data_IF_462832397001
#
_entry.id   IF_462832397001
#
_cell.length_a   1.000
_cell.length_b   1.000
_cell.length_c   1.000
_cell.angle_alpha   90.00
_cell.angle_beta   90.00
_cell.angle_gamma   90.00
#
_symmetry.space_group_name_H-M   'P 1'
#
loop_
_entity.id
_entity.type
_entity.pdbx_description
1 polymer ?
#
# COMPACT_ATOMS: atom_id res chain seq x y z
N UNK A 1 -0.07 15.58 14.24
CA UNK A 1 0.04 15.38 12.84
C UNK A 1 -1.75 15.04 12.74
N UNK A 2 -2.09 15.93 12.01
CA UNK A 2 -3.34 15.70 10.83
C UNK A 2 -3.54 14.53 10.21
N UNK A 3 -4.13 14.04 9.57
CA UNK A 3 -4.86 12.77 8.63
C UNK A 3 -6.30 13.19 8.18
N UNK A 4 -5.68 13.04 6.53
CA UNK A 4 -7.05 12.59 5.80
C UNK A 4 -7.99 11.60 5.73
N UNK A 5 -8.67 11.37 5.87
CA UNK A 5 -9.94 10.45 6.10
C UNK A 5 -10.88 10.66 5.01
N UNK A 6 -11.45 9.24 4.20
CA UNK A 6 -12.73 9.63 3.56
C UNK A 6 -13.41 8.43 4.14
N UNK A 7 -15.28 8.72 5.16
CA UNK A 7 -15.66 7.69 5.47
C UNK A 7 -16.71 7.59 4.31
N UNK A 8 -16.58 6.28 3.59
CA UNK A 8 -17.78 5.73 2.62
C UNK A 8 -18.72 4.44 2.82
N UNK A 9 -19.96 5.09 3.08
CA UNK A 9 -21.01 4.28 3.91
C UNK A 9 -22.08 4.69 2.99
N UNK A 10 -22.92 3.24 3.28
CA UNK A 10 -24.46 2.86 2.49
C UNK A 10 -25.67 4.29 3.43
N UNK A 11 -25.40 4.63 4.67
CA UNK A 11 -25.87 4.98 5.54
C UNK A 11 -25.66 6.48 6.17
N UNK A 12 -27.02 7.58 6.17
CA UNK A 12 -26.78 8.59 6.80
C UNK A 12 -26.53 8.75 8.34
N UNK A 13 -27.66 7.22 8.81
CA UNK A 13 -27.37 6.81 10.45
C UNK A 13 -26.13 6.63 10.75
N UNK A 14 -25.28 5.76 9.91
CA UNK A 14 -23.52 5.36 10.39
C UNK A 14 -22.95 6.81 10.09
N UNK A 15 -23.12 7.57 9.17
CA UNK A 15 -22.41 9.05 9.00
C UNK A 15 -22.66 9.73 10.47
N UNK A 16 -23.95 9.98 11.03
CA UNK A 16 -23.86 10.41 12.13
C UNK A 16 -23.38 10.05 13.51
N UNK A 17 -23.34 8.63 13.50
CA UNK A 17 -22.54 7.83 14.54
C UNK A 17 -20.82 8.34 14.82
N UNK A 18 -20.73 8.38 13.28
CA UNK A 18 -19.25 8.47 13.07
C UNK A 18 -18.77 9.77 13.59
N UNK A 19 -19.59 11.19 12.65
CA UNK A 19 -19.18 12.62 13.48
C UNK A 19 -19.31 12.46 14.74
N UNK A 20 -20.53 11.52 15.64
CA UNK A 20 -20.29 12.37 17.09
C UNK A 20 -19.13 11.65 17.65
N UNK A 21 -18.44 10.20 16.87
CA UNK A 21 -17.25 9.38 17.83
C UNK A 21 -16.61 9.92 17.49
N UNK A 22 -16.01 11.13 16.55
CA UNK A 22 -15.38 12.29 16.18
C UNK A 22 -14.98 13.32 16.09
N UNK A 23 -16.13 13.93 17.04
CA UNK A 23 -16.43 15.08 16.66
C UNK A 23 -14.74 16.41 17.49
N UNK A 24 -14.21 16.04 18.85
CA UNK A 24 -13.30 16.34 19.03
C UNK A 24 -11.36 15.90 17.85
N UNK A 25 -11.81 15.00 17.03
CA UNK A 25 -10.55 14.67 16.29
C UNK A 25 -9.71 15.94 15.60
N UNK A 26 -8.73 15.82 15.86
CA UNK A 26 -8.18 16.74 14.83
C UNK A 26 -8.06 16.62 13.13
N UNK A 27 -8.14 15.27 12.98
CA UNK A 27 -8.38 14.97 11.57
C UNK A 27 -9.61 15.61 10.39
N UNK A 28 -8.94 15.68 9.31
CA UNK A 28 -9.58 16.11 8.45
C UNK A 28 -10.83 14.92 7.84
N UNK A 29 -11.81 15.07 8.11
CA UNK A 29 -12.83 13.55 7.52
C UNK A 29 -13.87 14.04 6.62
N UNK A 30 -13.87 13.50 5.90
CA UNK A 30 -14.65 13.84 3.85
C UNK A 30 -15.61 12.66 4.53
N UNK A 31 -16.96 12.95 4.30
CA UNK A 31 -18.23 12.08 4.32
C UNK A 31 -19.28 11.67 3.27
N UNK A 32 -19.47 10.53 2.47
CA UNK A 32 -19.53 10.47 1.23
C UNK A 32 -21.08 9.15 1.77
N UNK A 33 -21.85 9.01 1.09
CA UNK A 33 -23.04 8.02 0.84
C UNK A 33 -22.84 7.25 -0.64
N UNK A 34 -22.50 6.29 -0.62
CA UNK A 34 -22.26 5.18 -1.39
C UNK A 34 -22.81 3.63 -1.38
N UNK A 35 -22.85 3.19 -2.01
CA UNK A 35 -23.89 1.52 -2.68
C UNK A 35 -22.09 0.44 -3.17
N UNK A 36 -22.90 -0.78 -3.49
CA UNK A 36 -22.06 -1.43 -4.01
C UNK A 36 -21.40 -1.24 -5.20
N UNK A 37 -21.66 -0.60 -6.23
CA UNK A 37 -21.42 -0.23 -7.17
C UNK A 37 -20.51 1.17 -7.17
N UNK A 38 -21.09 2.15 -6.78
CA UNK A 38 -19.95 3.73 -6.39
C UNK A 38 -18.69 3.60 -5.72
N UNK A 39 -19.13 2.86 -4.68
CA UNK A 39 -18.09 2.64 -3.71
C UNK A 39 -16.86 3.02 -4.10
N UNK A 40 -16.72 1.68 -4.93
CA UNK A 40 -14.87 1.19 -5.42
C UNK A 40 -14.63 2.62 -6.54
N UNK A 41 -15.60 3.25 -7.11
CA UNK A 41 -15.27 4.30 -7.89
C UNK A 41 -14.69 5.65 -6.74
N UNK A 42 -15.86 5.94 -6.12
CA UNK A 42 -15.60 6.94 -4.81
C UNK A 42 -14.34 6.51 -4.61
N UNK A 43 -14.17 5.60 -3.38
CA UNK A 43 -12.60 5.27 -2.54
C UNK A 43 -11.74 5.66 -4.06
N UNK A 44 -11.21 5.33 -5.07
CA UNK A 44 -10.03 5.86 -6.00
C UNK A 44 -10.35 7.46 -6.13
N UNK A 45 -11.39 7.95 -6.16
CA UNK A 45 -11.11 9.69 -6.76
C UNK A 45 -10.82 10.16 -4.95
N UNK A 46 -11.28 9.92 -4.03
CA UNK A 46 -10.59 10.03 -2.96
C UNK A 46 -9.51 10.49 -2.34
N UNK A 47 -8.26 8.67 -3.04
CA UNK A 47 -7.65 8.63 -3.16
C UNK A 47 -6.57 9.66 -3.93
N UNK A 48 -6.83 9.83 -5.62
CA UNK A 48 -6.45 10.74 -6.20
C UNK A 48 -6.44 12.45 -5.39
N UNK A 49 -7.72 12.35 -5.11
CA UNK A 49 -7.86 13.82 -4.56
C UNK A 49 -6.74 14.31 -3.41
N UNK A 50 -6.45 13.02 -2.64
CA UNK A 50 -5.23 13.56 -1.71
C UNK A 50 -5.73 12.52 -0.42
N UNK A 51 -6.62 12.50 -0.18
CA UNK A 51 -7.30 10.92 1.36
C UNK A 51 -6.37 10.32 1.14
N UNK A 52 -5.91 9.71 2.61
CA UNK A 52 -4.82 8.42 2.62
C UNK A 52 -5.65 7.24 3.06
N UNK A 53 -6.43 7.00 3.84
CA UNK A 53 -7.36 6.44 3.87
C UNK A 53 -8.84 6.30 3.80
N UNK A 54 -9.00 5.55 3.34
CA UNK A 54 -11.07 5.03 3.10
C UNK A 54 -11.11 3.95 4.37
N UNK A 55 -12.06 5.19 5.42
CA UNK A 55 -12.88 4.21 6.14
C UNK A 55 -14.51 3.79 5.37
N UNK A 56 -14.80 2.80 5.89
CA UNK A 56 -16.18 1.81 5.07
C UNK A 56 -16.55 0.87 6.48
N UNK A 57 -18.21 0.64 5.93
CA UNK A 57 -18.53 -0.14 6.87
C UNK A 57 -19.77 -1.58 6.05
N UNK A 58 -19.67 -2.60 6.65
CA UNK A 58 -20.79 -3.86 6.19
C UNK A 58 -20.27 -3.45 4.53
N UNK A 59 -21.14 -4.49 3.89
CA UNK A 59 -21.07 -5.35 2.54
C UNK A 59 -20.82 -4.11 1.48
N UNK A 60 -21.03 -3.17 1.71
CA UNK A 60 -20.52 -1.86 0.93
C UNK A 60 -18.72 -1.61 1.05
N UNK A 61 -18.32 -1.77 2.07
CA UNK A 61 -17.15 -1.89 2.39
C UNK A 61 -16.54 -2.95 1.91
N UNK A 62 -16.61 -4.08 1.64
CA UNK A 62 -15.83 -5.04 1.24
C UNK A 62 -15.78 -5.19 -0.43
N UNK A 63 -16.74 -4.49 -1.29
CA UNK A 63 -16.65 -4.18 -2.56
C UNK A 63 -15.46 -3.01 -2.53
N UNK A 64 -15.22 -1.96 -1.93
CA UNK A 64 -14.29 -1.02 -1.44
C UNK A 64 -12.90 -1.69 -1.04
N UNK A 65 -13.08 -2.42 -0.48
CA UNK A 65 -12.00 -3.24 0.31
C UNK A 65 -10.97 -3.94 -1.17
N UNK A 66 -11.71 -4.75 -1.57
CA UNK A 66 -11.50 -4.95 -2.45
C UNK A 66 -10.95 -4.59 -4.24
N UNK A 67 -11.40 -3.33 -4.16
CA UNK A 67 -10.70 -2.13 -5.11
C UNK A 67 -9.76 -1.58 -4.70
N UNK A 68 -9.10 -1.17 -3.61
CA UNK A 68 -8.04 -0.39 -3.47
C UNK A 68 -7.57 -0.95 -1.58
N UNK A 69 -6.90 -2.29 -0.78
CA UNK A 69 -7.06 -3.06 -0.62
C UNK A 69 -5.74 -2.44 0.56
N UNK A 70 -4.68 -1.55 0.26
CA UNK A 70 -4.00 -0.90 0.72
C UNK A 70 -4.01 0.22 1.38
N UNK A 71 -4.97 0.80 1.30
CA UNK A 71 -5.50 2.16 1.69
C UNK A 71 -7.03 2.05 2.23
N UNK A 72 -7.83 1.46 3.17
CA UNK A 72 -9.11 1.12 3.31
C UNK A 72 -8.76 0.58 4.54
N UNK A 73 -10.08 0.62 5.74
CA UNK A 73 -10.08 0.08 7.21
C UNK A 73 -11.66 0.32 7.10
N UNK A 74 -11.84 -1.33 8.11
CA UNK A 74 -13.35 -1.20 7.57
C UNK A 74 -13.39 -0.81 9.53
N UNK A 75 -14.77 -0.59 9.64
CA UNK A 75 -15.50 -0.41 10.81
C UNK A 75 -15.78 -1.47 10.84
N UNK A 76 -15.25 -2.90 11.59
CA UNK A 76 -15.78 -3.90 12.25
C UNK A 76 -16.79 -3.94 12.93
N UNK A 77 -17.98 -4.84 12.71
CA UNK A 77 -19.03 -5.05 13.43
C UNK A 77 -18.67 -6.09 14.91
N UNK A 78 -18.86 -5.38 15.87
CA UNK A 78 -19.09 -6.52 17.18
C UNK A 78 -20.35 -6.85 17.31
N UNK A 79 -19.89 -8.03 17.84
CA UNK A 79 -21.40 -8.90 18.74
C UNK A 79 -22.49 -7.88 19.40
N UNK A 80 -21.71 -7.22 20.23
CA UNK A 80 -22.32 -5.89 20.68
C UNK A 80 -23.27 -4.78 20.14
N UNK A 81 -22.72 -4.65 18.37
CA UNK A 81 -23.72 -3.88 17.69
C UNK A 81 -25.20 -4.91 17.33
N UNK A 82 -24.68 -5.94 17.16
CA UNK A 82 -25.41 -6.93 16.86
C UNK A 82 -26.56 -7.30 17.46
N UNK A 83 -26.80 -7.14 19.06
CA UNK A 83 -26.88 -7.61 20.38
C UNK A 83 -27.53 -6.02 20.52
N UNK A 84 -27.39 -4.82 20.56
CA UNK A 84 -27.84 -3.76 20.47
C UNK A 84 -28.65 -3.60 19.29
N UNK A 85 -29.04 -4.11 18.76
CA UNK A 85 -29.61 -3.60 16.76
C UNK A 85 -31.09 -4.97 17.65
N UNK A 86 -30.78 -6.13 17.95
CA UNK A 86 -31.51 -7.43 18.38
C UNK A 86 -32.88 -6.51 19.30
N UNK A 87 -32.39 -6.36 20.33
CA UNK A 87 -32.68 -5.69 22.02
C UNK A 87 -33.81 -4.36 21.12
N UNK A 88 -33.31 -3.80 20.16
CA UNK A 88 -34.63 -2.62 19.34
C UNK A 88 -35.14 -3.28 18.40
N UNK A 89 -34.95 -4.50 17.84
CA UNK A 89 -35.93 -5.09 16.87
C UNK A 89 -36.70 -5.79 17.96
N UNK A 90 -36.42 -6.33 19.06
CA UNK A 90 -37.57 -7.63 19.30
C UNK A 90 -38.69 -6.49 20.08
N UNK A 91 -38.98 -5.45 20.42
CA UNK A 91 -40.06 -4.91 20.93
C UNK A 91 -40.71 -4.58 19.56
N UNK A 92 -40.75 -5.00 18.51
CA UNK A 92 -41.36 -5.04 17.38
C UNK A 92 -41.96 -6.22 17.06
N UNK A 93 -41.20 -7.35 17.21
CA UNK A 93 -40.97 -8.97 17.01
C UNK A 93 -40.04 -9.82 17.52
N UNK A 94 -40.56 -11.06 18.23
CA UNK A 94 -39.85 -11.93 18.51
C UNK A 94 -39.21 -13.15 17.46
N UNK A 95 -39.89 -12.78 15.90
CA UNK A 95 -38.71 -13.07 15.02
C UNK A 95 -38.21 -12.58 14.29
N UNK A 96 -36.75 -12.23 14.02
CA UNK A 96 -36.35 -11.11 13.69
C UNK A 96 -35.17 -11.82 12.31
N UNK A 97 -34.73 -10.91 11.29
CA UNK A 97 -34.29 -11.98 10.22
C UNK A 97 -33.03 -11.06 10.83
N UNK A 98 -31.63 -11.57 10.74
CA UNK A 98 -30.38 -11.06 10.52
C UNK A 98 -29.91 -11.22 8.97
N UNK A 99 -29.54 -10.45 8.53
CA UNK A 99 -28.84 -10.29 7.23
C UNK A 99 -27.30 -9.60 7.22
N UNK A 100 -26.31 -10.87 6.78
CA UNK A 100 -25.34 -10.48 7.13
C UNK A 100 -24.55 -10.97 5.34
N UNK A 101 -23.49 -9.92 4.70
CA UNK A 101 -23.13 -10.44 3.98
C UNK A 101 -21.83 -11.29 4.15
N UNK A 102 -21.40 -12.82 3.28
CA UNK A 102 -20.29 -13.13 3.42
C UNK A 102 -20.13 -14.18 4.98
N UNK A 103 -21.32 -14.54 5.54
CA UNK A 103 -21.02 -14.70 7.08
C UNK A 103 -20.90 -14.03 8.01
N UNK A 104 -20.56 -12.72 7.91
CA UNK A 104 -20.00 -12.12 8.75
C UNK A 104 -20.04 -13.01 10.36
N UNK A 105 -21.35 -13.06 10.35
CA UNK A 105 -21.41 -14.21 12.14
C UNK A 105 -21.84 -15.28 11.95
N UNK A 106 -20.45 -16.28 13.52
CA UNK A 106 -20.58 -17.23 13.07
C UNK A 106 -22.24 -17.65 13.83
N UNK A 107 -22.78 -18.76 13.00
CA UNK A 107 -24.22 -19.43 13.65
C UNK A 107 -24.49 -19.66 15.91
N UNK A 108 -23.13 -19.72 16.23
CA UNK A 108 -22.99 -19.75 17.38
C UNK A 108 -23.56 -18.39 18.33
N UNK A 109 -22.76 -17.27 17.51
CA UNK A 109 -23.17 -15.99 18.22
C UNK A 109 -25.10 -16.01 18.00
N UNK A 110 -25.33 -16.25 16.75
CA UNK A 110 -26.99 -16.25 16.43
C UNK A 110 -27.90 -16.97 18.12
N UNK A 111 -27.57 -17.73 18.01
CA UNK A 111 -27.84 -19.31 18.98
C UNK A 111 -28.08 -18.15 20.49
N UNK A 112 -26.74 -18.16 20.22
CA UNK A 112 -26.57 -17.38 22.29
C UNK A 112 -27.52 -16.07 22.47
N UNK A 113 -27.30 -15.08 21.47
CA UNK A 113 -28.55 -14.06 21.18
C UNK A 113 -29.59 -14.63 21.40
N UNK A 114 -30.78 -15.98 20.54
CA UNK A 114 -31.72 -16.40 20.99
C UNK A 114 -32.28 -16.30 22.53
N UNK A 115 -30.86 -17.52 23.06
CA UNK A 115 -31.29 -17.71 24.45
C UNK A 115 -31.12 -16.34 25.40
N UNK A 116 -30.74 -15.79 25.16
CA UNK A 116 -30.19 -14.33 25.55
C UNK A 116 -31.44 -13.33 25.45
N UNK A 117 -31.72 -13.29 24.69
CA UNK A 117 -33.37 -12.32 24.44
C UNK A 117 -34.43 -13.06 24.07
N UNK A 118 -34.28 -14.21 24.33
CA UNK A 118 -35.83 -15.20 24.18
C UNK A 118 -36.66 -14.85 22.72
N UNK A 119 -35.55 -15.27 21.65
CA UNK A 119 -36.24 -14.89 20.31
C UNK A 119 -35.73 -15.81 19.57
N UNK A 120 -36.32 -15.54 18.40
CA UNK A 120 -35.96 -16.60 16.92
C UNK A 120 -35.34 -15.83 15.79
N UNK A 121 -33.90 -15.98 15.64
CA UNK A 121 -33.58 -15.15 14.35
C UNK A 121 -33.05 -16.57 12.95
N UNK A 122 -32.97 -15.43 12.39
CA UNK A 122 -33.16 -16.49 10.90
C UNK A 122 -32.06 -15.51 9.79
N UNK A 123 -31.05 -16.55 10.00
CA UNK A 123 -29.61 -15.80 9.26
C UNK A 123 -29.98 -16.00 7.37
N UNK A 124 -29.55 -14.51 7.20
CA UNK A 124 -30.19 -14.28 5.62
C UNK A 124 -28.96 -14.08 5.57
N UNK A 125 -27.83 -14.86 5.18
CA UNK A 125 -26.42 -14.99 3.94
C UNK A 125 -26.40 -15.09 2.83
N UNK A 126 -25.49 -13.49 2.68
CA UNK A 126 -25.59 -13.18 0.76
C UNK A 126 -24.24 -12.75 0.49
N UNK A 127 -24.09 -12.88 -0.80
CA UNK A 127 -22.90 -12.27 -1.16
C UNK A 127 -23.03 -11.39 -2.71
N UNK A 128 -24.34 -11.07 -2.78
CA UNK A 128 -24.97 -10.30 -4.23
C UNK A 128 -26.25 -9.76 -3.58
N UNK A 129 -26.74 -8.49 -4.39
CA UNK A 129 -28.02 -7.86 -4.20
C UNK A 129 -29.05 -8.93 -4.47
N UNK A 130 -28.59 -9.47 -5.55
CA UNK A 130 -29.66 -10.93 -6.07
C UNK A 130 -29.91 -11.97 -4.76
N UNK A 131 -29.43 -12.59 -3.98
CA UNK A 131 -29.28 -13.46 -3.26
C UNK A 131 -29.91 -12.94 -1.97
N UNK A 132 -29.38 -11.69 -1.94
CA UNK A 132 -29.90 -11.05 -0.24
C UNK A 132 -31.83 -10.84 -0.51
N UNK A 133 -32.02 -10.53 -2.12
CA UNK A 133 -33.10 -11.03 -2.05
C UNK A 133 -34.59 -11.63 -2.18
N UNK A 134 -33.90 -13.20 -2.20
CA UNK A 134 -33.96 -13.83 -2.39
C UNK A 134 -34.44 -14.90 -0.77
N UNK A 135 -33.16 -14.62 0.17
CA UNK A 135 -33.04 -14.94 1.20
C UNK A 135 -33.91 -14.39 1.99
N UNK A 136 -34.35 -12.78 1.85
CA UNK A 136 -35.18 -11.93 3.04
C UNK A 136 -36.41 -12.24 2.18
N UNK A 137 -36.44 -12.76 1.15
CA UNK A 137 -38.09 -12.71 0.65
C UNK A 137 -38.49 -14.92 1.25
N UNK A 138 -37.79 -15.60 1.12
CA UNK A 138 -37.94 -16.65 1.88
C UNK A 138 -37.78 -16.57 3.45
N UNK A 139 -37.08 -15.66 4.03
CA UNK A 139 -37.56 -15.69 5.54
C UNK A 139 -39.08 -14.88 5.78
N UNK A 140 -39.49 -13.74 4.71
CA UNK A 140 -40.72 -13.20 4.68
C UNK A 140 -42.20 -14.43 4.33
N UNK A 141 -41.34 -14.87 3.60
CA UNK A 141 -42.79 -16.07 3.62
C UNK A 141 -42.76 -16.86 4.90
N UNK A 142 -41.76 -17.42 5.97
CA UNK A 142 -41.66 -18.05 6.73
C UNK A 142 -42.53 -17.51 7.68
N UNK A 143 -42.57 -15.65 7.81
CA UNK A 143 -43.56 -15.33 8.67
C UNK A 143 -42.50 -14.32 9.36
N UNK A 144 -41.62 -14.16 9.00
CA UNK A 144 -40.49 -13.13 9.95
C UNK A 144 -40.89 -11.85 9.49
N UNK A 145 -41.10 -10.68 9.85
CA UNK A 145 -41.24 -9.12 9.66
C UNK A 145 -40.51 -8.45 10.00
N UNK A 146 -39.23 -8.73 10.72
CA UNK A 146 -38.46 -7.64 11.25
C UNK A 146 -37.04 -8.10 10.77
N UNK A 147 -36.63 -7.11 10.27
CA UNK A 147 -35.01 -7.32 9.78
C UNK A 147 -33.92 -6.70 10.75
N UNK A 148 -32.81 -7.22 11.21
CA UNK A 148 -31.59 -6.23 11.04
C UNK A 148 -30.49 -6.66 10.10
N UNK A 149 -29.81 -5.16 9.79
CA UNK A 149 -28.66 -5.61 9.12
C UNK A 149 -28.12 -4.49 8.25
N UNK A 150 -27.88 -4.15 6.99
CA UNK A 150 -27.15 -3.48 6.41
C UNK A 150 -28.47 -2.35 5.73
N UNK A 151 -28.38 -0.96 5.30
CA UNK A 151 -29.13 -0.20 4.70
C UNK A 151 -29.45 -0.70 3.81
N UNK A 152 -28.69 -1.66 2.51
CA UNK A 152 -29.29 -2.23 1.64
C UNK A 152 -30.90 -2.54 1.93
N UNK A 153 -30.57 -4.09 2.89
CA UNK A 153 -31.12 -5.36 3.59
C UNK A 153 -32.20 -4.38 4.33
N UNK A 154 -32.34 -3.69 4.78
CA UNK A 154 -33.14 -2.57 5.48
C UNK A 154 -34.34 -2.29 4.06
N UNK A 155 -33.72 -1.40 3.43
CA UNK A 155 -34.60 -1.55 2.81
C UNK A 155 -35.48 -2.23 1.86
N UNK A 156 -34.60 -3.25 1.56
CA UNK A 156 -35.21 -4.58 0.65
C UNK A 156 -36.37 -4.86 1.69
N UNK A 157 -36.09 -5.52 2.96
CA UNK A 157 -37.13 -5.76 3.84
C UNK A 157 -38.31 -5.39 4.03
N UNK A 158 -37.93 -3.58 4.09
CA UNK A 158 -38.98 -2.27 3.40
C UNK A 158 -39.83 -2.36 2.70
N UNK A 159 -39.49 -2.92 1.62
CA UNK A 159 -39.90 -3.67 -0.03
C UNK A 159 -41.22 -4.50 0.03
N UNK A 160 -40.73 -5.31 1.34
CA UNK A 160 -41.92 -6.44 1.76
C UNK A 160 -42.83 -6.37 2.83
N UNK A 161 -42.71 -4.97 3.01
CA UNK A 161 -43.75 -4.21 4.02
C UNK A 161 -43.70 -4.81 5.26
N UNK A 162 -42.18 -5.25 5.66
CA UNK A 162 -41.43 -6.08 6.59
C UNK A 162 -40.93 -3.86 7.35
N UNK A 163 -40.44 -4.06 8.60
CA UNK A 163 -39.54 -3.48 9.53
C UNK A 163 -38.05 -3.81 9.13
N UNK A 164 -36.67 -2.93 9.01
CA UNK A 164 -35.62 -3.34 8.69
C UNK A 164 -35.23 -2.50 10.02
N UNK A 165 -33.67 -2.50 10.79
CA UNK A 165 -33.11 -1.81 11.38
C UNK A 165 -31.37 -1.66 10.97
N UNK A 166 -31.04 -0.49 10.99
CA UNK A 166 -29.41 -0.54 10.90
C UNK A 166 -28.68 -1.36 11.80
N UNK A 167 -27.78 -1.95 11.93
CA UNK A 167 -26.65 -2.56 12.79
C UNK A 167 -25.11 -1.73 12.84
N UNK A 168 -25.97 -0.13 13.91
CA UNK A 168 -24.85 0.69 13.54
C UNK A 168 -23.84 0.32 14.61
N UNK A 169 -22.58 0.67 14.17
CA UNK A 169 -21.15 0.20 14.94
C UNK A 169 -21.47 1.43 16.33
N UNK A 170 -20.85 0.88 17.05
CA UNK A 170 -20.77 2.05 18.64
C UNK A 170 -19.59 2.54 18.49
N UNK A 171 -19.47 3.57 19.42
CA UNK A 171 -18.39 4.61 19.28
C UNK A 171 -17.18 3.73 19.58
N UNK A 172 -17.12 2.80 20.84
CA UNK A 172 -15.36 2.07 20.40
C UNK A 172 -14.95 1.66 19.22
N UNK A 173 -15.83 0.75 17.83
CA UNK A 173 -15.74 0.17 16.95
C UNK A 173 -14.99 1.18 15.94
N UNK A 174 -15.94 2.28 16.02
CA UNK A 174 -15.64 4.00 15.43
C UNK A 174 -13.88 3.90 15.63
N UNK A 175 -14.04 4.54 16.89
CA UNK A 175 -12.78 5.16 17.32
C UNK A 175 -11.88 4.11 16.86
N UNK A 176 -11.43 2.66 17.12
CA UNK A 176 -10.70 1.62 17.02
C UNK A 176 -10.16 2.20 15.11
N UNK A 177 -11.57 1.63 14.38
CA UNK A 177 -11.24 2.04 13.28
C UNK A 177 -10.18 3.18 12.58
N UNK A 178 -10.86 4.19 13.31
CA UNK A 178 -10.13 5.60 13.38
C UNK A 178 -8.89 5.26 13.72
N UNK A 179 -8.54 5.10 14.44
CA UNK A 179 -6.92 5.00 15.05
C UNK A 179 -6.48 3.99 14.18
N UNK A 180 -6.90 2.51 13.57
CA UNK A 180 -6.10 1.87 12.50
C UNK A 180 -5.62 2.40 11.65
N UNK A 181 -7.02 3.47 11.08
CA UNK A 181 -6.56 4.37 9.94
C UNK A 181 -5.32 5.47 10.31
N UNK A 182 -4.83 5.94 11.34
CA UNK A 182 -4.09 6.40 11.64
C UNK A 182 -3.07 5.92 11.36
N UNK A 183 -3.09 4.90 11.95
CA UNK A 183 -1.35 3.66 12.13
C UNK A 183 -1.16 3.53 10.52
N UNK A 184 -2.60 3.49 9.72
CA UNK A 184 -1.95 3.19 8.00
C UNK A 184 -1.51 3.99 7.76
N UNK A 185 -2.21 5.43 7.55
CA UNK A 185 -1.65 7.03 6.90
C UNK A 185 -0.33 6.61 7.73
N UNK A 186 0.05 6.68 9.00
CA UNK A 186 0.99 7.35 9.55
C UNK A 186 2.74 5.79 8.86
N UNK A 187 2.53 4.92 8.46
CA UNK A 187 3.14 3.92 7.87
C UNK A 187 3.25 4.19 6.30
N UNK A 188 1.88 4.70 5.69
CA UNK A 188 2.07 4.75 4.35
C UNK A 188 3.45 6.35 4.35
N UNK A 189 2.82 7.79 4.85
CA UNK A 189 3.51 8.96 4.94
C UNK A 189 4.97 8.34 4.83
N UNK A 190 5.70 7.21 5.97
CA UNK A 190 6.81 7.21 6.81
C UNK A 190 7.63 6.46 5.39
N UNK A 191 6.73 5.01 4.44
CA UNK A 191 7.02 4.47 3.48
C UNK A 191 7.44 5.48 2.34
N UNK A 192 6.36 6.10 2.11
CA UNK A 192 6.60 7.32 1.10
C UNK A 192 8.03 8.31 1.15
N UNK A 193 8.38 8.70 2.61
CA UNK A 193 9.43 9.68 3.14
C UNK A 193 10.86 8.88 2.79
N UNK A 194 10.56 7.56 3.80
CA UNK A 194 12.22 6.77 3.10
C UNK A 194 12.03 6.36 1.78
N UNK A 195 11.51 6.12 0.94
CA UNK A 195 11.79 6.21 -0.39
C UNK A 195 11.99 7.51 -1.21
N UNK A 196 11.20 8.47 -1.09
CA UNK A 196 11.77 9.92 -1.08
C UNK A 196 13.51 10.12 -0.61
N UNK A 197 13.73 10.08 0.18
CA UNK A 197 14.78 9.96 0.76
C UNK A 197 15.73 9.08 -0.06
N UNK A 198 15.69 8.21 -0.30
CA UNK A 198 16.42 6.84 -1.19
C UNK A 198 16.64 7.40 -2.31
N UNK A 199 15.51 7.98 -3.14
CA UNK A 199 15.36 8.28 -4.40
C UNK A 199 16.52 9.99 -4.64
N UNK A 200 16.48 10.37 -3.23
CA UNK A 200 17.30 11.45 -3.27
C UNK A 200 18.69 11.40 -3.16
N UNK A 201 18.76 10.37 -2.54
CA UNK A 201 20.18 9.90 -2.26
C UNK A 201 21.35 9.63 -3.49
N UNK A 202 20.01 8.48 -4.18
CA UNK A 202 20.60 8.14 -5.38
C UNK A 202 20.91 9.02 -6.81
N UNK A 203 20.15 9.97 -6.79
CA UNK A 203 19.96 11.08 -7.66
C UNK A 203 21.45 11.90 -7.45
N UNK A 204 21.81 11.77 -6.69
CA UNK A 204 23.13 13.26 -5.92
C UNK A 204 24.24 11.90 -6.06
N UNK A 205 24.33 10.79 -6.42
CA UNK A 205 25.43 9.93 -6.15
C UNK A 205 26.10 10.60 -7.41
N UNK A 206 27.18 10.47 -7.68
CA UNK A 206 28.24 10.43 -9.02
C UNK A 206 28.32 9.00 -9.74
N UNK A 207 28.62 8.52 -8.96
CA UNK A 207 28.37 6.77 -9.70
C UNK A 207 26.85 6.14 -10.68
N UNK A 208 26.86 6.03 -11.80
CA UNK A 208 25.94 5.18 -12.47
C UNK A 208 25.33 4.18 -11.57
N UNK A 209 23.63 4.34 -11.08
CA UNK A 209 23.64 2.93 -10.82
C UNK A 209 22.21 2.42 -11.67
N UNK A 210 22.38 1.08 -12.34
CA UNK A 210 21.44 0.79 -13.22
C UNK A 210 20.82 -0.81 -12.51
N UNK A 211 19.99 -1.03 -12.05
CA UNK A 211 19.36 -2.03 -11.56
C UNK A 211 18.20 -2.76 -12.83
N UNK A 212 18.36 -4.09 -13.07
CA UNK A 212 17.23 -4.83 -14.03
C UNK A 212 16.88 -6.24 -13.60
N UNK A 213 15.22 -6.35 -13.76
CA UNK A 213 14.90 -7.78 -13.10
C UNK A 213 15.26 -8.82 -14.15
N UNK A 214 15.07 -9.99 -13.92
CA UNK A 214 14.75 -11.26 -15.11
C UNK A 214 14.61 -11.04 -16.07
N UNK A 215 13.36 -10.19 -16.24
CA UNK A 215 12.74 -9.96 -17.47
C UNK A 215 13.30 -9.26 -18.01
N UNK A 216 14.90 -8.46 -17.94
CA UNK A 216 15.35 -7.79 -18.07
C UNK A 216 14.66 -5.93 -18.57
N UNK A 217 13.49 -5.84 -17.69
CA UNK A 217 13.33 -4.27 -17.69
C UNK A 217 13.92 -3.54 -16.53
N UNK A 218 14.45 -2.46 -16.86
CA UNK A 218 14.77 -1.84 -15.80
C UNK A 218 13.79 -1.04 -14.50
N UNK A 219 14.53 -1.54 -13.78
CA UNK A 219 14.06 -1.26 -12.32
C UNK A 219 14.68 0.67 -11.68
N UNK A 220 15.56 0.30 -11.87
CA UNK A 220 16.34 1.70 -11.29
C UNK A 220 17.29 2.04 -11.90
N UNK A 221 17.46 3.65 -12.64
CA UNK A 221 18.72 4.19 -13.53
C UNK A 221 18.83 5.69 -12.44
N UNK A 222 19.66 5.93 -11.90
CA UNK A 222 19.78 7.03 -11.44
C UNK A 222 19.97 8.26 -12.63
N UNK A 223 20.27 9.53 -12.38
CA UNK A 223 20.55 10.82 -13.01
C UNK A 223 21.92 10.53 -13.30
N UNK A 224 23.05 9.96 -12.33
CA UNK A 224 24.38 9.56 -12.88
C UNK A 224 24.93 8.67 -13.73
N UNK A 225 23.76 7.26 -13.98
CA UNK A 225 23.73 6.31 -14.83
C UNK A 225 23.28 7.05 -16.72
N UNK A 226 22.19 8.34 -16.12
CA UNK A 226 21.50 8.82 -17.44
C UNK A 226 22.80 9.82 -18.28
N UNK A 227 23.49 9.99 -17.56
CA UNK A 227 24.53 11.03 -18.00
C UNK A 227 25.78 10.49 -18.67
N UNK A 228 26.33 9.25 -17.74
CA UNK A 228 27.66 8.29 -17.69
C UNK A 228 27.37 7.70 -18.83
N UNK A 229 26.12 7.10 -19.50
CA UNK A 229 25.36 6.10 -20.68
C UNK A 229 25.38 7.21 -21.47
N UNK A 230 25.25 8.40 -21.49
CA UNK A 230 25.01 9.12 -22.23
C UNK A 230 23.20 9.38 -22.72
N UNK A 231 22.22 8.63 -22.27
CA UNK A 231 20.66 7.88 -22.50
C UNK A 231 20.35 9.54 -22.46
N UNK A 232 18.86 9.74 -23.09
CA UNK A 232 17.97 10.71 -22.39
C UNK A 232 17.32 10.51 -21.79
N UNK A 233 16.97 11.04 -20.60
CA UNK A 233 15.82 10.97 -19.79
C UNK A 233 14.86 10.36 -19.69
N UNK A 234 14.07 10.99 -21.49
CA UNK A 234 12.69 10.74 -22.01
C UNK A 234 13.06 9.42 -23.16
N UNK A 235 14.34 8.81 -23.04
CA UNK A 235 14.51 7.59 -23.79
C UNK A 235 13.35 6.35 -23.55
N UNK A 236 13.38 5.76 -24.41
CA UNK A 236 12.44 4.11 -23.82
C UNK A 236 13.83 3.22 -22.81
N UNK A 237 13.34 2.83 -21.95
CA UNK A 237 14.24 1.57 -21.33
C UNK A 237 14.74 0.95 -22.27
N UNK A 238 14.39 0.35 -22.92
CA UNK A 238 15.38 -0.12 -24.36
C UNK A 238 16.61 0.36 -24.44
N UNK A 239 17.26 1.24 -24.58
CA UNK A 239 18.08 2.19 -24.92
C UNK A 239 19.35 1.91 -23.82
N UNK A 240 19.10 1.30 -22.83
CA UNK A 240 19.77 0.67 -21.92
C UNK A 240 20.36 -0.63 -22.21
N UNK A 241 19.96 -1.55 -22.61
CA UNK A 241 19.44 -2.85 -22.84
C UNK A 241 21.02 -2.88 -23.85
N UNK A 242 21.43 -2.47 -24.43
CA UNK A 242 23.36 -2.38 -25.31
C UNK A 242 23.99 -2.65 -24.16
N UNK A 243 23.87 -1.55 -22.29
CA UNK A 243 24.69 -2.14 -21.33
C UNK A 243 24.25 -3.23 -20.40
N UNK A 244 23.60 -4.16 -20.66
CA UNK A 244 23.39 -4.73 -19.87
C UNK A 244 24.47 -6.07 -19.38
N UNK A 245 25.18 -6.23 -20.66
CA UNK A 245 26.18 -7.46 -21.16
C UNK A 245 27.57 -6.57 -20.62
N UNK A 246 27.71 -5.47 -21.03
CA UNK A 246 29.00 -5.30 -20.63
C UNK A 246 29.19 -5.09 -19.30
N UNK A 247 28.14 -4.57 -18.63
CA UNK A 247 27.92 -4.15 -16.80
C UNK A 247 27.98 -5.17 -16.67
N UNK A 248 28.12 -6.38 -16.77
CA UNK A 248 27.64 -7.57 -16.07
C UNK A 248 26.49 -7.80 -15.49
N UNK A 249 25.56 -7.40 -15.89
CA UNK A 249 24.20 -7.67 -15.39
C UNK A 249 23.30 -8.70 -15.73
N UNK A 250 23.38 -9.45 -17.25
CA UNK A 250 23.20 -10.26 -17.50
C UNK A 250 23.77 -11.81 -16.98
N UNK A 251 25.39 -11.64 -17.02
CA UNK A 251 25.88 -12.71 -16.29
C UNK A 251 25.68 -12.71 -14.89
N UNK A 252 25.58 -11.68 -13.73
CA UNK A 252 24.74 -11.62 -12.71
C UNK A 252 23.40 -11.90 -12.24
N UNK A 253 22.43 -12.00 -13.19
CA UNK A 253 21.61 -12.63 -12.71
C UNK A 253 21.28 -13.90 -13.39
N UNK A 254 22.02 -14.20 -14.23
CA UNK A 254 22.62 -15.79 -14.33
C UNK A 254 22.79 -16.70 -13.50
N UNK A 255 24.26 -16.59 -12.96
CA UNK A 255 25.18 -16.98 -11.92
C UNK A 255 25.25 -16.71 -10.69
N UNK A 256 24.25 -15.24 -10.22
CA UNK A 256 24.00 -14.70 -8.87
C UNK A 256 25.11 -14.56 -7.88
N UNK A 257 26.37 -14.22 -9.20
CA UNK A 257 27.82 -14.39 -8.55
C UNK A 257 28.34 -12.87 -8.28
N UNK A 258 28.53 -11.82 -7.52
CA UNK A 258 28.94 -10.85 -7.49
C UNK A 258 30.20 -10.54 -8.42
N UNK A 259 30.32 -9.19 -9.12
CA UNK A 259 31.61 -8.69 -9.99
C UNK A 259 31.45 -7.16 -9.89
N UNK A 260 33.07 -7.65 -9.04
CA UNK A 260 33.59 -6.55 -8.58
C UNK A 260 34.93 -5.90 -9.29
N UNK A 261 34.69 -4.03 -9.15
CA UNK A 261 36.30 -3.72 -9.76
C UNK A 261 35.87 -3.83 -11.46
N UNK A 262 35.55 -4.48 -12.24
CA UNK A 262 35.88 -5.05 -13.78
C UNK A 262 35.94 -3.49 -14.36
N UNK A 263 37.01 -3.00 -14.99
CA UNK A 263 37.18 -2.52 -16.01
C UNK A 263 36.29 -3.22 -17.26
N UNK A 264 35.37 -1.89 -17.60
CA UNK A 264 34.52 -2.39 -19.05
C UNK A 264 34.83 -0.96 -19.71
N UNK A 265 34.44 -1.53 -20.86
CA UNK A 265 34.61 -0.49 -22.30
C UNK A 265 32.69 -0.40 -22.47
N UNK A 266 32.19 0.95 -22.28
CA UNK A 266 31.30 1.51 -23.21
C UNK A 266 31.03 2.38 -23.62
N UNK A 267 31.08 2.29 -25.21
CA UNK A 267 30.95 2.58 -26.43
C UNK A 267 32.67 3.41 -26.49
N UNK A 268 33.78 3.09 -26.27
CA UNK A 268 34.82 3.41 -26.38
C UNK A 268 35.34 4.00 -24.71
N UNK A 269 34.57 4.48 -23.68
CA UNK A 269 35.22 5.30 -23.02
C UNK A 269 34.79 3.94 -21.66
N UNK A 270 35.79 3.90 -20.84
CA UNK A 270 36.36 3.16 -20.04
C UNK A 270 36.01 3.71 -18.74
N UNK A 271 35.34 2.48 -18.13
CA UNK A 271 34.40 2.61 -16.22
C UNK A 271 35.34 1.56 -16.02
N UNK A 272 35.01 1.68 -14.41
CA UNK A 272 34.95 0.74 -13.35
C UNK A 272 33.41 0.49 -13.16
N UNK A 273 33.18 -0.90 -13.13
CA UNK A 273 31.67 -1.29 -12.58
C UNK A 273 32.06 -2.43 -11.63
N UNK A 274 30.66 -2.11 -10.58
CA UNK A 274 30.83 -3.58 -9.76
C UNK A 274 28.70 -4.14 -9.78
N UNK A 275 28.99 -4.95 -9.97
CA UNK A 275 27.43 -5.88 -10.53
C UNK A 275 27.30 -6.84 -9.26
N UNK A 276 25.79 -6.45 -8.48
CA UNK A 276 25.65 -7.51 -7.41
C UNK A 276 24.55 -8.13 -7.78
N UNK A 277 23.98 -9.39 -7.36
CA UNK A 277 22.82 -9.68 -7.58
C UNK A 277 21.98 -9.48 -6.13
N UNK A 278 20.86 -9.36 -6.30
CA UNK A 278 19.59 -8.75 -5.29
C UNK A 278 18.55 -9.72 -5.66
N UNK A 279 17.69 -9.97 -4.68
CA UNK A 279 17.06 -10.45 -4.48
C UNK A 279 15.81 -9.27 -3.73
N UNK A 280 14.63 -9.69 -4.75
CA UNK A 280 13.63 -8.82 -4.60
C UNK A 280 12.64 -9.44 -3.43
N UNK A 281 11.87 -8.83 -2.85
CA UNK A 281 10.57 -9.56 -1.86
C UNK A 281 9.66 -10.73 -2.45
N UNK A 282 9.35 -11.07 -3.85
CA UNK A 282 8.75 -11.73 -4.67
C UNK A 282 9.91 -13.04 -5.10
N UNK A 283 10.60 -13.03 -4.59
CA UNK A 283 11.86 -14.38 -5.03
C UNK A 283 12.19 -14.02 -6.00
N UNK A 284 12.16 -12.78 -6.83
CA UNK A 284 12.53 -12.42 -8.40
C UNK A 284 13.71 -11.83 -8.24
N UNK A 285 14.77 -12.35 -9.07
CA UNK A 285 16.11 -12.11 -8.78
C UNK A 285 16.38 -10.81 -10.02
N UNK A 286 17.16 -10.33 -9.55
CA UNK A 286 17.53 -8.94 -10.16
C UNK A 286 19.49 -8.41 -10.13
N UNK A 287 20.02 -7.56 -10.72
CA UNK A 287 21.05 -7.23 -10.92
C UNK A 287 20.64 -6.02 -10.63
N UNK A 288 21.95 -5.13 -9.93
CA UNK A 288 22.33 -4.03 -9.90
C UNK A 288 23.89 -3.67 -9.77
N UNK A 289 24.07 -2.95 -11.61
CA UNK A 289 25.49 -2.42 -11.39
C UNK A 289 25.98 -0.91 -10.73
N UNK A 290 26.69 -1.00 -9.96
CA UNK A 290 27.24 0.45 -9.90
C UNK A 290 28.28 0.64 -10.98
N UNK A 291 28.40 2.42 -11.45
CA UNK A 291 29.80 1.83 -12.48
C UNK A 291 30.20 3.56 -12.47
N UNK A 292 31.67 3.89 -12.75
CA UNK A 292 31.74 5.52 -12.93
C UNK A 292 32.94 5.10 -14.06
N UNK A 293 32.87 6.39 -14.42
CA UNK A 293 34.41 6.63 -16.10
C UNK A 293 35.71 6.81 -14.79
N UNK A 294 37.10 6.36 -15.59
CA UNK A 294 38.05 6.35 -15.35
C UNK A 294 38.68 7.96 -15.04
N UNK A 295 38.30 8.92 -15.76
CA UNK A 295 38.58 10.33 -15.82
C UNK A 295 37.96 10.68 -13.89
N UNK A 296 36.89 10.43 -13.68
CA UNK A 296 36.23 11.06 -12.24
C UNK A 296 37.50 10.53 -11.43
N UNK A 297 37.77 9.23 -11.22
CA UNK A 297 38.66 8.38 -10.85
C UNK A 297 40.31 8.99 -10.50
N UNK A 298 41.11 9.08 -11.60
CA UNK A 298 41.80 9.75 -11.78
C UNK A 298 41.98 11.23 -11.20
N UNK A 299 40.69 12.12 -11.28
CA UNK A 299 40.82 13.50 -10.32
C UNK A 299 40.40 13.23 -9.10
N UNK A 300 39.60 12.17 -8.37
CA UNK A 300 39.72 11.71 -7.05
C UNK A 300 41.19 11.65 -6.52
N UNK A 301 42.00 10.29 -7.26
CA UNK A 301 43.48 10.20 -6.46
C UNK A 301 44.45 11.06 -6.80
N UNK A 302 44.02 11.83 -7.52
CA UNK A 302 44.98 13.53 -7.90
C UNK A 302 44.42 14.76 -6.44
N UNK A 303 43.29 14.75 -6.17
CA UNK A 303 43.02 15.42 -5.01
C UNK A 303 43.41 14.20 -3.70
N UNK A 304 43.28 12.86 -3.48
CA UNK A 304 43.90 12.31 -2.08
C UNK A 304 45.16 12.75 -2.29
N UNK A 305 45.76 12.56 -3.40
CA UNK A 305 47.63 12.67 -3.23
C UNK A 305 47.68 14.22 -3.04
N UNK A 306 47.26 15.20 -3.65
CA UNK A 306 47.32 16.38 -2.86
C UNK A 306 47.12 17.05 -1.68
N UNK A 307 46.47 16.01 -1.32
CA UNK A 307 45.62 16.55 0.21
C UNK A 307 46.90 15.72 1.09
N UNK A 308 47.26 14.44 0.92
CA UNK A 308 48.35 13.37 1.41
C UNK A 308 50.04 14.72 1.69
N UNK A 309 50.34 15.01 0.58
CA UNK A 309 51.36 15.59 0.44
C UNK A 309 51.27 17.31 1.45
N UNK A 310 49.95 17.96 1.21
CA UNK A 310 49.73 19.19 1.79
C UNK A 310 49.68 18.61 3.62
N UNK A 311 49.64 17.03 4.19
CA UNK A 311 49.50 16.72 5.06
C UNK A 311 50.97 16.35 5.86
N UNK A 312 51.33 16.18 4.63
CA UNK A 312 53.24 15.74 4.81
C UNK A 312 53.10 13.82 4.93
N UNK A 313 51.67 13.47 4.72
CA UNK A 313 51.48 11.94 4.64
C UNK A 313 51.99 11.08 3.60
N UNK A 314 52.83 12.02 2.38
CA UNK A 314 53.60 11.15 1.48
C UNK A 314 54.51 12.05 0.82
N UNK A 315 55.70 11.34 0.68
CA UNK A 315 56.89 12.16 -0.05
C UNK A 315 56.74 12.64 -1.60
N UNK A 316 57.18 13.94 -1.79
CA UNK A 316 56.78 14.71 -3.41
C UNK A 316 57.64 14.00 -4.27
N UNK A 317 58.83 12.72 -3.68
CA UNK A 317 59.23 12.38 -4.87
C UNK A 317 59.47 11.15 -4.62
N UNK A 318 59.38 10.23 -6.14
CA UNK A 318 59.66 8.82 -6.02
C UNK A 318 61.22 8.66 -6.21
N UNK A 319 61.31 7.28 -5.72
CA UNK A 319 62.42 6.59 -6.07
C UNK A 319 63.34 6.63 -7.63
N UNK A 320 62.42 6.79 -8.37
CA UNK A 320 62.26 7.51 -9.62
C UNK A 320 62.84 8.53 -10.30
N UNK A 321 62.60 9.16 -9.53
CA UNK A 321 62.58 11.13 -9.52
C UNK A 321 64.18 11.17 -9.12
N UNK A 322 64.77 10.29 -8.28
CA UNK A 322 66.43 10.68 -7.85
C UNK A 322 67.57 9.64 -8.97
N UNK A 323 67.89 10.94 -9.76
CA UNK A 323 68.36 10.38 -11.00
C UNK A 323 70.06 10.71 -10.06
N UNK A 324 70.65 9.71 -9.78
CA UNK A 324 72.05 10.13 -9.32
C UNK A 324 72.86 10.00 -10.38
N UNK A 325 73.71 11.26 -10.84
CA UNK A 325 74.96 11.09 -11.66
C UNK A 325 76.10 10.12 -10.44
N UNK A 326 76.18 9.13 -10.78
CA UNK A 326 77.04 8.71 -10.60
C UNK A 326 78.47 9.12 -11.49
N UNK A 327 79.27 9.89 -10.98
CA UNK A 327 80.71 9.87 -11.85
C UNK A 327 81.87 8.96 -11.34
N UNK A 328 82.36 8.02 -12.74
CA UNK A 328 83.75 7.12 -11.62
C UNK A 328 84.69 8.03 -11.36
#
# INVERSE_FOLDING_TARGET
EKYRFALLVHSYEIIEECKNAMLNSPDEIHYELVNFETGPKMARECLDNGFEVILCHGGTGDTIFRSVPHSVVKIERSDMDVLRALRVAKQYSDKIILASYQDEFHDTIAVEMERLLNIKVQSAIYDSPEMMRQAIQQCVLQGFKVLIGGGVSKACMEEYGGRGFIIKPTHRSIQLAFKRGRHLAHSQREAKRRNGNMMMIMEHLQEGVLCIDSEQHVLIANKAAYQLLKVSPQADETFFSSFFQPLGLLDTLRDLTPRENRLVDLRGEAFIATTYPLILYSDTPCAVSLFRDTPSLQSISNKINKELYSRGLSARTTIEDIKGQSQP
#
